data_IF_595782963901
#
_entry.id   IF_595782963901
#
_cell.length_a   1.000
_cell.length_b   1.000
_cell.length_c   1.000
_cell.angle_alpha   90.00
_cell.angle_beta   90.00
_cell.angle_gamma   90.00
#
_symmetry.space_group_name_H-M   'P 1'
#
loop_
_entity.id
_entity.type
_entity.pdbx_description
1 polymer ?
#
# COMPACT_ATOMS: atom_id res chain seq x y z
N UNK A 1 67.72 -46.78 5.51
CA UNK A 1 65.77 -46.38 4.50
C UNK A 1 65.30 -46.74 5.27
N UNK A 2 65.00 -46.20 5.92
CA UNK A 2 63.45 -46.23 6.71
C UNK A 2 62.94 -45.34 7.45
N UNK A 3 61.79 -44.48 6.58
CA UNK A 3 60.75 -43.64 6.93
C UNK A 3 61.01 -42.60 8.21
N UNK A 4 60.82 -41.33 8.47
CA UNK A 4 60.57 -40.31 9.44
C UNK A 4 59.19 -40.45 9.43
N UNK A 5 58.88 -39.89 10.83
CA UNK A 5 56.90 -39.25 11.52
C UNK A 5 57.12 -38.16 11.40
N UNK A 6 55.81 -38.14 10.41
CA UNK A 6 54.59 -36.66 10.42
C UNK A 6 53.77 -36.88 11.31
N UNK A 7 54.22 -36.53 12.35
CA UNK A 7 52.99 -36.09 13.32
C UNK A 7 52.44 -34.91 12.89
N UNK A 8 50.66 -34.51 13.14
CA UNK A 8 50.01 -33.80 13.38
C UNK A 8 49.55 -33.05 11.55
N UNK A 9 48.14 -32.91 11.43
CA UNK A 9 46.95 -32.17 12.59
C UNK A 9 45.62 -32.67 11.84
N UNK A 10 45.04 -33.18 12.64
CA UNK A 10 43.62 -33.58 12.46
C UNK A 10 42.61 -32.07 11.89
N UNK A 11 43.00 -31.78 10.66
CA UNK A 11 41.77 -30.95 10.39
C UNK A 11 40.70 -31.79 10.42
N UNK A 12 40.10 -31.88 11.74
CA UNK A 12 37.79 -31.68 12.13
C UNK A 12 38.13 -30.54 11.65
N UNK A 13 37.62 -30.59 10.17
CA UNK A 13 36.20 -29.80 9.45
C UNK A 13 35.46 -29.63 10.33
N UNK A 14 35.36 -29.58 11.41
CA UNK A 14 33.89 -28.69 12.08
C UNK A 14 33.22 -27.78 11.14
N UNK A 15 32.36 -28.60 10.02
CA UNK A 15 31.44 -27.35 9.21
C UNK A 15 30.59 -27.22 10.74
N UNK A 16 30.51 -25.94 11.18
CA UNK A 16 29.98 -25.44 11.30
C UNK A 16 28.32 -25.46 10.86
N UNK A 17 27.68 -26.14 10.45
CA UNK A 17 26.26 -25.94 10.36
C UNK A 17 25.94 -25.05 11.55
N UNK A 18 25.89 -23.84 10.97
CA UNK A 18 25.15 -22.48 11.25
C UNK A 18 23.91 -23.12 11.05
N UNK A 19 22.90 -23.56 12.24
CA UNK A 19 21.58 -23.73 11.85
C UNK A 19 21.06 -22.26 11.63
N UNK A 20 20.85 -22.17 10.26
CA UNK A 20 19.95 -20.95 10.19
C UNK A 20 18.58 -21.02 10.72
N UNK A 21 18.34 -21.26 12.03
CA UNK A 21 17.14 -20.51 12.42
C UNK A 21 17.35 -19.41 11.78
N UNK A 22 16.82 -18.90 10.39
CA UNK A 22 16.35 -18.03 9.99
C UNK A 22 15.17 -17.68 10.77
N UNK A 23 15.10 -16.69 12.09
CA UNK A 23 14.19 -15.88 12.07
C UNK A 23 13.83 -15.16 11.18
N UNK A 24 12.50 -15.71 10.96
CA UNK A 24 11.73 -14.50 10.15
C UNK A 24 11.20 -13.26 10.13
N UNK A 25 12.48 -12.10 10.35
CA UNK A 25 12.51 -10.79 10.70
C UNK A 25 12.18 -10.80 9.16
N UNK A 26 11.37 -10.52 8.66
CA UNK A 26 10.43 -10.04 7.48
C UNK A 26 10.96 -8.84 7.73
N UNK A 27 11.81 -8.14 6.26
CA UNK A 27 11.85 -6.97 6.34
C UNK A 27 10.78 -5.71 6.72
N UNK A 28 11.11 -4.45 6.73
CA UNK A 28 10.56 -3.74 7.38
C UNK A 28 10.10 -2.75 6.40
N UNK A 29 8.96 -3.22 5.40
CA UNK A 29 8.22 -1.91 4.36
C UNK A 29 7.25 -1.03 4.67
N UNK A 30 6.88 -0.34 4.01
CA UNK A 30 6.66 0.83 3.78
C UNK A 30 4.92 1.05 2.77
N UNK A 31 3.91 0.87 3.27
CA UNK A 31 2.88 1.40 2.12
C UNK A 31 2.05 2.34 2.85
N UNK A 32 2.08 3.77 2.64
CA UNK A 32 1.12 4.76 3.20
C UNK A 32 0.79 5.82 1.77
N UNK A 33 -0.29 6.11 1.75
CA UNK A 33 -1.16 6.79 0.72
C UNK A 33 -1.71 8.33 1.02
N UNK A 34 -1.39 9.27 0.41
CA UNK A 34 -2.28 10.76 1.47
C UNK A 34 -2.84 11.48 0.21
N UNK A 35 -4.59 11.47 0.22
CA UNK A 35 -5.16 11.26 -1.15
C UNK A 35 -6.11 13.11 -0.07
N UNK A 36 -6.10 14.08 -1.75
CA UNK A 36 -7.16 15.23 -1.08
C UNK A 36 -7.77 15.53 -2.23
N UNK A 37 -9.31 14.98 -2.40
CA UNK A 37 -10.34 15.06 -3.00
C UNK A 37 -11.75 15.33 -2.78
N UNK A 38 -12.71 14.66 -3.57
CA UNK A 38 -13.85 15.00 -3.10
C UNK A 38 -14.34 14.00 -3.54
N UNK A 39 -15.70 13.61 -2.49
CA UNK A 39 -16.20 12.48 -2.26
C UNK A 39 -17.42 12.43 -3.87
N UNK A 40 -17.31 11.15 -4.45
CA UNK A 40 -18.37 11.09 -5.61
C UNK A 40 -19.75 10.90 -5.34
N UNK A 41 -19.73 9.84 -3.98
CA UNK A 41 -21.07 9.42 -3.37
C UNK A 41 -21.41 8.91 -2.30
N UNK A 42 -22.54 9.23 -1.96
CA UNK A 42 -22.72 8.89 -0.50
C UNK A 42 -22.34 7.64 -0.23
N UNK A 43 -21.68 7.77 1.37
CA UNK A 43 -20.91 7.04 2.11
C UNK A 43 -21.75 5.47 2.28
N UNK A 44 -21.52 4.30 1.79
CA UNK A 44 -22.38 3.00 2.13
C UNK A 44 -21.88 2.01 3.29
N UNK A 45 -22.47 1.79 4.84
CA UNK A 45 -22.13 1.33 5.46
C UNK A 45 -22.56 -0.40 4.87
N UNK A 46 -21.65 -1.28 4.55
CA UNK A 46 -21.38 -2.58 3.85
C UNK A 46 -21.08 -3.75 5.44
N UNK A 47 -22.28 -4.14 5.79
CA UNK A 47 -22.31 -5.22 6.99
C UNK A 47 -22.78 -6.72 5.99
N UNK A 48 -21.34 -7.79 6.22
CA UNK A 48 -21.29 -8.91 5.97
C UNK A 48 -21.24 -9.60 6.37
N UNK A 49 -22.23 -10.44 6.39
CA UNK A 49 -22.12 -12.18 7.77
C UNK A 49 -20.80 -12.38 7.99
N UNK A 50 -20.46 -12.50 9.35
CA UNK A 50 -19.21 -12.73 9.58
C UNK A 50 -17.65 -11.84 9.51
N UNK A 51 -18.01 -10.70 8.70
CA UNK A 51 -16.91 -9.60 8.70
C UNK A 51 -17.46 -8.26 9.32
N UNK A 52 -16.33 -8.09 9.98
CA UNK A 52 -16.57 -6.07 10.62
C UNK A 52 -17.09 -5.38 9.34
N UNK A 53 -18.20 -4.59 9.90
CA UNK A 53 -18.85 -3.54 9.19
C UNK A 53 -17.45 -2.50 8.40
N UNK A 54 -18.10 -2.21 7.10
CA UNK A 54 -17.00 -1.21 6.98
C UNK A 54 -17.82 0.23 5.68
N UNK A 55 -17.23 1.07 6.34
CA UNK A 55 -17.95 2.35 5.51
C UNK A 55 -17.00 2.30 3.99
N UNK A 56 -17.96 2.52 2.80
CA UNK A 56 -17.64 2.64 1.61
C UNK A 56 -17.68 4.00 0.92
N UNK A 57 -16.70 4.60 -0.07
CA UNK A 57 -17.31 5.83 -1.01
C UNK A 57 -16.18 5.91 -1.63
N UNK A 58 -16.26 6.69 -2.74
CA UNK A 58 -15.91 7.00 -3.86
C UNK A 58 -15.05 8.08 -3.19
N UNK A 59 -13.91 8.70 -3.93
CA UNK A 59 -12.99 9.75 -3.92
C UNK A 59 -12.59 10.21 -5.31
N UNK A 60 -12.42 10.88 -5.66
CA UNK A 60 -11.86 11.65 -6.80
C UNK A 60 -11.00 12.93 -6.53
N UNK A 61 -9.86 12.38 -7.58
CA UNK A 61 -8.49 13.53 -7.14
C UNK A 61 -8.10 13.82 -8.83
N UNK A 62 -7.67 15.14 -8.89
CA UNK A 62 -7.84 15.68 -10.59
C UNK A 62 -6.83 16.20 -10.64
N UNK A 63 -5.91 15.19 -11.80
CA UNK A 63 -4.29 15.74 -11.77
C UNK A 63 -4.63 16.88 -13.13
N UNK A 64 -3.74 17.79 -13.40
CA UNK A 64 -3.80 18.55 -14.35
C UNK A 64 -2.04 19.04 -15.14
N UNK A 65 -2.02 18.27 -16.20
CA UNK A 65 -0.97 18.78 -16.43
C UNK A 65 -0.51 20.03 -17.79
N UNK A 66 0.16 20.07 -18.63
CA UNK A 66 -0.06 21.18 -19.60
C UNK A 66 0.76 20.46 -21.06
N UNK A 67 0.13 20.07 -22.06
CA UNK A 67 0.63 19.10 -22.79
C UNK A 67 0.99 19.91 -24.06
N UNK A 68 2.46 19.99 -23.88
CA UNK A 68 2.96 20.84 -24.75
C UNK A 68 4.63 20.91 -24.92
N UNK A 69 5.25 20.20 -26.24
CA UNK A 69 6.82 20.20 -26.41
C UNK A 69 7.11 21.51 -27.13
N UNK A 70 6.15 22.58 -27.06
CA UNK A 70 6.46 23.53 -27.56
C UNK A 70 6.84 25.11 -26.81
N UNK A 71 8.05 25.62 -27.19
CA UNK A 71 8.33 26.62 -26.69
C UNK A 71 7.59 27.94 -26.38
N UNK A 72 6.21 28.08 -27.32
CA UNK A 72 5.41 28.80 -27.52
C UNK A 72 3.98 28.37 -26.75
N UNK A 73 3.81 29.35 -25.80
CA UNK A 73 2.72 29.65 -24.92
C UNK A 73 1.43 29.85 -25.58
N UNK A 74 1.05 29.01 -26.06
CA UNK A 74 -0.65 28.74 -26.23
C UNK A 74 -1.58 27.98 -24.73
N UNK A 75 -2.22 29.11 -24.56
CA UNK A 75 -3.21 29.20 -23.61
C UNK A 75 -4.14 27.78 -23.22
N UNK A 76 -3.96 26.75 -24.97
CA UNK A 76 -4.94 25.78 -24.90
C UNK A 76 -4.61 24.38 -24.16
N UNK A 77 -3.34 23.97 -24.47
CA UNK A 77 -2.63 22.69 -23.86
C UNK A 77 -2.87 22.47 -22.34
N UNK A 78 -3.78 22.60 -21.72
CA UNK A 78 -3.79 22.10 -20.65
C UNK A 78 -4.70 20.79 -20.51
N UNK A 79 -4.08 19.67 -19.76
CA UNK A 79 -5.07 18.32 -19.80
C UNK A 79 -5.19 18.06 -18.34
N UNK A 80 -6.45 17.36 -18.37
CA UNK A 80 -7.27 16.99 -16.84
C UNK A 80 -7.68 15.69 -17.08
N UNK A 81 -7.24 15.01 -16.33
CA UNK A 81 -7.24 13.87 -15.58
C UNK A 81 -7.96 13.42 -14.19
N UNK A 82 -9.09 12.95 -14.41
CA UNK A 82 -9.34 12.71 -13.30
C UNK A 82 -9.37 11.21 -12.45
N UNK A 83 -9.18 10.89 -11.52
CA UNK A 83 -9.16 9.75 -10.98
C UNK A 83 -9.87 9.15 -9.92
N UNK A 84 -11.07 8.08 -9.75
CA UNK A 84 -11.67 7.16 -8.77
C UNK A 84 -11.38 6.67 -8.02
N UNK A 85 -10.85 6.42 -6.53
CA UNK A 85 -10.22 5.85 -5.78
C UNK A 85 -11.80 5.03 -4.96
N UNK A 86 -11.32 4.03 -4.88
CA UNK A 86 -12.28 3.35 -3.90
C UNK A 86 -12.09 3.11 -2.39
N UNK A 87 -12.43 3.86 -1.42
CA UNK A 87 -12.00 4.47 -0.02
C UNK A 87 -12.90 3.02 0.59
N UNK A 88 -12.32 2.47 2.01
CA UNK A 88 -12.97 1.32 2.11
C UNK A 88 -11.88 1.83 4.05
N UNK A 89 -12.96 2.10 4.68
CA UNK A 89 -12.98 2.43 5.99
C UNK A 89 -13.51 1.21 7.20
N UNK A 90 -12.36 0.43 8.00
CA UNK A 90 -12.38 -0.39 8.98
C UNK A 90 -12.86 -0.35 10.53
N UNK A 91 -11.45 0.85 10.86
CA UNK A 91 -11.32 1.51 11.70
C UNK A 91 -12.94 1.70 12.65
N UNK A 92 -13.44 1.01 13.77
CA UNK A 92 -14.79 1.44 14.10
C UNK A 92 -15.27 2.69 14.06
N UNK A 93 -14.37 3.75 15.37
CA UNK A 93 -14.61 5.07 15.21
C UNK A 93 -14.35 5.85 14.15
N UNK A 94 -13.76 5.69 13.04
CA UNK A 94 -13.56 6.22 11.98
C UNK A 94 -14.90 5.86 11.12
N UNK A 95 -15.06 4.65 10.70
CA UNK A 95 -15.85 4.30 9.99
C UNK A 95 -17.22 4.87 10.37
N UNK A 96 -17.85 5.05 11.80
CA UNK A 96 -19.09 5.28 11.95
C UNK A 96 -18.54 7.21 11.76
N UNK A 97 -17.76 7.80 11.95
CA UNK A 97 -17.57 9.15 11.56
C UNK A 97 -17.47 9.50 10.05
N UNK A 98 -16.95 8.69 9.19
CA UNK A 98 -17.39 8.60 7.67
C UNK A 98 -18.42 8.66 7.32
N UNK A 99 -19.54 7.47 8.03
CA UNK A 99 -20.68 7.03 7.32
C UNK A 99 -21.97 8.45 7.94
N UNK A 100 -21.67 9.59 9.01
CA UNK A 100 -22.56 10.14 9.54
C UNK A 100 -22.41 11.30 8.80
N UNK A 101 -20.99 11.93 9.08
CA UNK A 101 -19.88 13.00 8.60
C UNK A 101 -20.14 13.36 6.93
N UNK A 102 -19.49 12.24 6.31
CA UNK A 102 -19.09 12.19 4.84
C UNK A 102 -20.52 12.27 3.47
N UNK A 103 -20.67 13.23 3.03
CA UNK A 103 -21.52 13.61 2.17
C UNK A 103 -20.76 13.50 0.50
N UNK A 104 -21.62 13.48 -0.15
CA UNK A 104 -21.69 13.43 -1.81
C UNK A 104 -20.84 15.14 -1.80
N UNK A 105 -19.41 14.98 -2.39
CA UNK A 105 -19.11 16.28 -2.84
C UNK A 105 -18.56 16.90 -1.71
N UNK A 106 -18.54 16.42 -0.57
CA UNK A 106 -17.21 16.86 0.95
C UNK A 106 -15.79 16.32 0.25
N UNK A 107 -15.40 17.72 0.49
CA UNK A 107 -13.63 17.71 0.54
C UNK A 107 -12.81 17.37 1.77
N UNK A 108 -12.27 16.33 1.08
CA UNK A 108 -11.78 15.55 2.43
C UNK A 108 -10.29 14.78 2.50
N UNK A 109 -9.49 15.53 3.08
CA UNK A 109 -8.23 14.32 2.91
C UNK A 109 -8.32 13.44 3.77
N UNK A 110 -7.12 11.95 3.41
CA UNK A 110 -7.57 10.89 4.33
C UNK A 110 -5.93 10.28 3.84
N UNK A 111 -5.92 9.32 4.79
CA UNK A 111 -4.48 9.22 5.34
C UNK A 111 -4.41 7.43 5.32
N UNK A 112 -4.04 6.43 4.32
CA UNK A 112 -4.25 4.72 4.42
C UNK A 112 -3.63 4.13 3.67
N UNK A 113 -3.83 2.76 2.96
CA UNK A 113 -2.24 1.70 2.40
C UNK A 113 -3.35 1.45 1.81
N UNK A 114 -2.74 0.97 -0.15
CA UNK A 114 -3.16 0.59 -0.89
C UNK A 114 -3.12 -1.27 -0.49
N UNK A 115 -5.04 -1.49 -0.78
CA UNK A 115 -4.67 -3.13 -0.72
C UNK A 115 -5.80 -3.36 -2.27
N UNK A 116 -5.14 -4.43 -2.84
CA UNK A 116 -5.71 -4.47 -4.69
C UNK A 116 -6.59 -5.27 -4.02
N UNK A 117 -7.02 -6.10 -3.03
CA UNK A 117 -7.85 -7.44 -2.50
C UNK A 117 -8.19 -8.11 -3.88
N UNK A 118 -7.50 -9.44 -3.59
CA UNK A 118 -7.10 -10.58 -4.89
C UNK A 118 -8.57 -11.21 -4.48
N UNK A 119 -9.23 -11.64 -5.39
CA UNK A 119 -10.86 -12.51 -5.71
C UNK A 119 -10.56 -13.84 -7.14
N UNK A 120 -10.86 -14.86 -6.11
CA UNK A 120 -10.71 -16.04 -7.40
C UNK A 120 -12.18 -15.51 -8.46
N UNK A 121 -12.22 -15.23 -9.27
CA UNK A 121 -13.94 -15.01 -10.05
C UNK A 121 -14.17 -16.92 -10.31
#
# INVERSE_FOLDING_TARGET
MFRRPVLQVLRQFVRHESETTTSLVLERSLNRVHLLGRVGQDPVLRQVEGKNPVTIFSLATNEMWRSGDSEVYQLGDVSQKTTWHRISVFRPGLRDVAYQYVKKGSRIYLEGKIDYGEYMD
#
